data_IF_800835497458
#
_entry.id   IF_800835497458
#
_cell.length_a   1.000
_cell.length_b   1.000
_cell.length_c   1.000
_cell.angle_alpha   90.00
_cell.angle_beta   90.00
_cell.angle_gamma   90.00
#
_symmetry.space_group_name_H-M   'P 1'
#
loop_
_entity.id
_entity.type
_entity.pdbx_description
1 polymer ?
#
# COMPACT_ATOMS: atom_id res chain seq x y z
N UNK A 1 37.46 48.19 -26.15
CA UNK A 1 37.62 47.24 -26.22
C UNK A 1 37.36 46.47 -25.02
N UNK A 2 35.64 45.68 -25.67
CA UNK A 2 35.30 44.09 -25.12
C UNK A 2 34.93 43.79 -23.90
N UNK A 3 34.01 43.54 -23.68
CA UNK A 3 32.37 43.32 -24.23
C UNK A 3 31.47 42.63 -22.85
N UNK A 4 30.18 43.21 -23.52
CA UNK A 4 29.30 42.54 -22.32
C UNK A 4 28.39 41.64 -23.36
N UNK A 5 28.37 40.04 -22.18
CA UNK A 5 27.69 39.07 -23.49
C UNK A 5 26.11 39.41 -22.85
N UNK A 6 25.08 40.18 -23.63
CA UNK A 6 23.91 39.43 -23.23
C UNK A 6 23.00 37.98 -23.80
N UNK A 7 22.48 37.73 -22.63
CA UNK A 7 21.36 36.28 -23.11
C UNK A 7 19.97 36.55 -22.98
N UNK A 8 19.67 36.03 -24.44
CA UNK A 8 18.32 36.29 -25.30
C UNK A 8 17.56 35.29 -24.47
N UNK A 9 16.24 35.87 -24.29
CA UNK A 9 15.25 34.72 -23.88
C UNK A 9 14.58 33.88 -24.46
N UNK A 10 14.46 32.99 -24.24
CA UNK A 10 13.84 31.32 -25.43
C UNK A 10 12.55 31.78 -25.74
N UNK A 11 11.95 31.70 -26.52
CA UNK A 11 10.47 31.76 -26.70
C UNK A 11 9.93 30.31 -27.14
N UNK A 12 8.87 30.48 -26.20
CA UNK A 12 7.89 29.15 -26.38
C UNK A 12 7.47 28.73 -27.96
N UNK A 13 7.11 27.92 -28.27
CA UNK A 13 6.42 27.89 -29.95
C UNK A 13 5.09 27.70 -29.43
N UNK A 14 3.98 28.46 -30.27
CA UNK A 14 2.49 28.51 -30.31
C UNK A 14 2.11 27.43 -31.53
N UNK A 15 0.71 27.11 -30.44
CA UNK A 15 0.48 26.14 -31.15
C UNK A 15 -0.58 26.42 -32.26
N UNK A 16 -0.48 26.45 -33.48
CA UNK A 16 -0.69 26.00 -34.86
C UNK A 16 0.38 25.74 -35.98
N UNK A 17 0.23 24.29 -36.14
CA UNK A 17 0.72 23.71 -37.59
C UNK A 17 0.63 21.86 -37.13
N UNK A 18 -0.33 21.24 -37.32
CA UNK A 18 -0.27 19.85 -37.52
C UNK A 18 -1.26 19.54 -38.47
N UNK A 19 -1.18 19.75 -40.05
CA UNK A 19 -1.94 19.65 -40.86
C UNK A 19 -1.05 18.49 -41.52
N UNK A 20 -1.68 17.34 -42.06
CA UNK A 20 -0.78 16.61 -43.70
C UNK A 20 0.22 15.90 -43.08
N UNK A 21 0.19 14.32 -42.70
CA UNK A 21 1.33 13.53 -42.88
C UNK A 21 0.42 12.32 -43.85
N UNK A 22 0.67 11.43 -44.60
CA UNK A 22 -0.28 10.49 -45.21
C UNK A 22 0.23 9.22 -44.60
N UNK A 23 -1.03 8.24 -44.22
CA UNK A 23 -0.99 7.02 -43.66
C UNK A 23 -0.81 5.94 -44.68
N UNK A 24 0.23 5.43 -44.64
CA UNK A 24 0.99 3.67 -45.36
C UNK A 24 0.15 2.51 -44.54
N UNK A 25 -0.85 2.48 -45.56
CA UNK A 25 -1.85 1.06 -45.57
C UNK A 25 -0.87 -0.08 -44.91
N UNK A 26 -1.15 -0.65 -43.58
CA UNK A 26 -0.86 -1.84 -43.52
C UNK A 26 -1.92 -3.14 -43.74
N UNK A 27 -1.56 -3.39 -44.14
CA UNK A 27 -2.59 -4.75 -44.61
C UNK A 27 -3.23 -6.62 -43.61
N UNK A 28 -4.29 -6.40 -43.41
CA UNK A 28 -4.41 -7.48 -42.37
C UNK A 28 -4.16 -8.68 -43.40
N UNK A 29 -3.50 -9.57 -42.63
CA UNK A 29 -3.64 -10.86 -42.75
C UNK A 29 -4.82 -11.85 -41.35
N UNK A 30 -5.49 -12.42 -42.26
CA UNK A 30 -6.70 -13.14 -41.96
C UNK A 30 -6.39 -14.61 -42.25
N UNK A 31 -5.58 -15.61 -41.01
CA UNK A 31 -5.15 -16.78 -41.08
C UNK A 31 -6.74 -17.63 -40.69
N UNK A 32 -7.41 -17.92 -41.80
CA UNK A 32 -7.98 -19.06 -42.04
C UNK A 32 -7.36 -20.10 -41.61
N UNK A 33 -7.76 -20.81 -40.72
CA UNK A 33 -7.46 -22.51 -40.61
C UNK A 33 -9.14 -22.94 -40.66
N UNK A 34 -9.24 -24.30 -41.28
CA UNK A 34 -10.50 -24.51 -41.79
C UNK A 34 -10.73 -26.12 -40.40
N UNK A 35 -12.01 -26.16 -40.83
CA UNK A 35 -12.58 -27.57 -40.15
C UNK A 35 -12.26 -28.82 -40.58
N UNK A 36 -11.66 -29.80 -39.75
CA UNK A 36 -11.75 -31.26 -39.56
C UNK A 36 -12.79 -31.80 -38.81
N UNK A 37 -13.88 -32.05 -39.14
CA UNK A 37 -14.95 -32.92 -37.82
C UNK A 37 -13.83 -34.56 -38.08
N UNK A 38 -14.12 -34.81 -36.25
CA UNK A 38 -13.66 -36.29 -36.26
C UNK A 38 -14.52 -36.35 -34.81
N UNK A 39 -16.11 -37.06 -35.12
CA UNK A 39 -16.95 -38.05 -34.27
C UNK A 39 -16.59 -38.46 -32.80
N UNK A 40 -17.48 -38.24 -32.16
CA UNK A 40 -18.51 -38.56 -31.30
C UNK A 40 -17.63 -40.56 -30.98
N UNK A 41 -17.76 -40.47 -30.11
CA UNK A 41 -17.89 -41.50 -29.19
C UNK A 41 -18.17 -42.00 -27.79
N UNK A 42 -19.62 -41.82 -27.68
CA UNK A 42 -20.15 -42.33 -25.94
C UNK A 42 -19.60 -43.74 -25.65
N UNK A 43 -19.36 -43.84 -24.23
CA UNK A 43 -19.86 -45.14 -23.35
C UNK A 43 -20.37 -44.78 -22.15
N UNK A 44 -20.97 -45.23 -21.32
CA UNK A 44 -21.47 -45.28 -20.18
C UNK A 44 -21.14 -45.82 -19.31
N UNK A 45 -21.44 -46.04 -17.82
CA UNK A 45 -20.55 -46.06 -16.95
C UNK A 45 -20.97 -47.48 -15.99
N UNK A 46 -19.69 -47.77 -15.61
CA UNK A 46 -19.82 -49.17 -14.42
C UNK A 46 -18.49 -48.72 -13.05
N UNK A 47 -18.88 -48.06 -12.37
CA UNK A 47 -19.24 -48.58 -10.77
C UNK A 47 -17.55 -48.95 -10.02
N UNK A 48 -17.79 -48.77 -9.11
CA UNK A 48 -16.32 -49.58 -7.97
C UNK A 48 -14.58 -48.98 -8.20
N UNK A 49 -13.76 -48.28 -7.39
CA UNK A 49 -14.38 -48.55 -5.97
C UNK A 49 -13.34 -46.80 -4.96
N UNK A 50 -13.61 -46.38 -4.06
CA UNK A 50 -13.07 -45.51 -3.13
C UNK A 50 -12.96 -46.17 -1.69
N UNK A 51 -11.84 -45.99 -1.87
CA UNK A 51 -10.81 -46.37 -0.18
C UNK A 51 -10.58 -45.06 0.37
N UNK A 52 -11.08 -43.91 1.23
CA UNK A 52 -11.01 -43.32 2.39
C UNK A 52 -11.15 -42.55 3.21
N UNK A 53 -12.10 -42.57 3.87
CA UNK A 53 -12.52 -41.89 4.99
C UNK A 53 -11.54 -41.27 5.82
N UNK A 54 -10.68 -40.60 5.40
CA UNK A 54 -10.18 -39.16 6.67
C UNK A 54 -11.11 -38.76 7.17
N UNK A 55 -12.18 -38.50 8.75
CA UNK A 55 -12.69 -38.05 8.81
C UNK A 55 -11.83 -36.68 9.71
N UNK A 56 -11.02 -36.24 8.49
CA UNK A 56 -10.29 -34.86 9.53
C UNK A 56 -11.68 -34.41 10.58
N UNK A 57 -11.07 -34.76 11.79
CA UNK A 57 -11.53 -33.48 13.37
C UNK A 57 -12.46 -32.75 12.85
N UNK A 58 -13.25 -32.12 13.19
CA UNK A 58 -13.95 -30.48 13.05
C UNK A 58 -12.97 -30.02 14.23
N UNK A 59 -12.03 -29.15 13.77
CA UNK A 59 -11.14 -27.94 14.07
C UNK A 59 -12.39 -27.06 14.67
N UNK A 60 -13.16 -26.35 15.96
CA UNK A 60 -13.71 -25.89 16.48
C UNK A 60 -13.62 -24.70 15.32
N UNK A 61 -14.74 -24.34 14.91
CA UNK A 61 -15.30 -23.39 14.00
C UNK A 61 -14.80 -21.96 15.31
N UNK A 62 -14.93 -21.82 16.08
CA UNK A 62 -15.29 -20.77 16.94
C UNK A 62 -14.12 -19.82 17.10
N UNK A 63 -12.92 -20.39 16.99
CA UNK A 63 -11.35 -20.05 17.01
C UNK A 63 -11.15 -19.15 15.48
N UNK A 64 -11.20 -19.92 14.59
CA UNK A 64 -11.22 -19.39 13.36
C UNK A 64 -11.69 -17.82 13.19
N UNK A 65 -13.32 -17.48 13.98
CA UNK A 65 -13.62 -16.57 13.71
C UNK A 65 -13.26 -14.93 15.01
N UNK A 66 -12.92 -15.42 15.71
CA UNK A 66 -12.73 -14.24 16.91
C UNK A 66 -11.80 -12.64 16.45
N UNK A 67 -11.22 -12.81 15.53
CA UNK A 67 -10.96 -11.78 14.49
C UNK A 67 -12.03 -10.85 14.08
N UNK A 68 -12.82 -11.73 13.77
CA UNK A 68 -13.96 -10.95 12.78
C UNK A 68 -15.14 -10.17 14.07
N UNK A 69 -14.60 -10.33 15.20
CA UNK A 69 -15.55 -9.76 16.00
C UNK A 69 -14.68 -8.56 16.74
N UNK A 70 -13.23 -8.43 16.33
CA UNK A 70 -12.81 -7.40 16.62
C UNK A 70 -12.04 -5.91 15.79
N UNK A 71 -12.20 -4.98 16.10
CA UNK A 71 -12.03 -4.08 15.31
C UNK A 71 -10.62 -4.63 14.54
N UNK A 72 -10.45 -3.82 12.92
CA UNK A 72 -11.38 -2.90 12.31
C UNK A 72 -12.51 -3.89 11.93
N UNK A 73 -12.64 -4.74 12.07
CA UNK A 73 -13.50 -6.18 11.09
C UNK A 73 -14.63 -6.07 12.35
N UNK A 74 -15.00 -5.86 13.23
CA UNK A 74 -16.26 -5.87 14.63
C UNK A 74 -17.28 -4.95 13.40
N UNK A 75 -18.50 -6.03 13.15
CA UNK A 75 -19.68 -5.31 12.96
C UNK A 75 -20.42 -4.62 14.23
N UNK A 76 -20.43 -3.27 13.47
CA UNK A 76 -20.90 -2.05 14.37
C UNK A 76 -22.56 -2.17 14.63
N UNK A 77 -23.57 -2.74 15.64
CA UNK A 77 -24.91 -3.03 15.46
C UNK A 77 -25.60 -1.77 16.18
N UNK A 78 -25.00 -1.14 15.85
CA UNK A 78 -25.72 0.55 16.64
C UNK A 78 -25.54 1.58 15.65
N UNK A 79 -26.37 2.45 15.06
CA UNK A 79 -26.21 3.49 14.17
C UNK A 79 -25.73 4.68 14.48
N UNK A 80 -24.74 5.06 15.23
CA UNK A 80 -24.40 6.06 16.09
C UNK A 80 -23.45 6.41 16.26
N UNK A 81 -22.40 5.37 16.66
CA UNK A 81 -21.14 5.29 17.51
C UNK A 81 -20.16 5.67 16.75
N UNK A 82 -19.81 6.00 15.34
CA UNK A 82 -18.54 6.03 14.25
C UNK A 82 -19.08 7.52 13.72
N UNK A 83 -18.51 8.25 13.54
CA UNK A 83 -18.53 9.63 13.16
C UNK A 83 -17.31 9.44 12.10
N UNK A 84 -17.85 8.98 11.01
CA UNK A 84 -17.25 8.62 9.63
C UNK A 84 -16.98 10.00 9.03
N UNK A 85 -15.59 10.54 8.90
CA UNK A 85 -14.73 11.66 8.07
C UNK A 85 -14.77 11.27 6.55
N UNK A 86 -14.10 10.30 6.32
CA UNK A 86 -14.03 9.51 5.12
C UNK A 86 -14.44 8.37 4.50
N UNK A 87 -14.51 8.79 3.60
CA UNK A 87 -15.30 6.98 3.08
C UNK A 87 -14.83 6.64 1.87
N UNK A 88 -14.05 5.26 1.52
CA UNK A 88 -13.28 4.53 0.70
C UNK A 88 -13.79 3.47 0.31
N UNK A 89 -13.14 3.28 -0.71
CA UNK A 89 -13.79 2.11 -1.68
C UNK A 89 -12.21 1.26 -2.32
N UNK A 90 -12.54 -0.30 -2.68
CA UNK A 90 -11.83 -0.67 -3.16
C UNK A 90 -11.96 -0.36 -4.37
N UNK A 91 -11.30 -0.88 -5.61
CA UNK A 91 -11.30 -0.34 -7.10
C UNK A 91 -12.82 -0.53 -7.86
N UNK A 92 -13.27 -2.10 -7.33
CA UNK A 92 -14.35 -2.61 -7.86
C UNK A 92 -15.34 -1.77 -7.20
N UNK A 93 -15.39 -1.45 -6.14
CA UNK A 93 -16.58 -0.83 -4.94
C UNK A 93 -17.30 -1.90 -3.92
N UNK A 94 -16.92 -3.31 -4.79
CA UNK A 94 -17.06 -4.84 -3.59
C UNK A 94 -16.91 -4.78 -2.11
N UNK A 95 -15.45 -3.68 -1.74
CA UNK A 95 -15.60 -3.31 -0.22
C UNK A 95 -15.49 -1.78 -0.10
N UNK A 96 -16.22 -1.53 0.85
CA UNK A 96 -16.36 -0.36 1.42
C UNK A 96 -16.14 0.06 2.95
N UNK A 97 -15.74 1.11 3.37
CA UNK A 97 -15.21 1.47 4.60
C UNK A 97 -15.42 2.83 4.78
N UNK A 98 -15.76 3.06 5.99
CA UNK A 98 -15.39 4.89 6.61
C UNK A 98 -13.99 4.69 7.37
N UNK A 99 -13.22 5.90 7.61
CA UNK A 99 -12.61 6.79 8.56
C UNK A 99 -12.98 7.38 9.26
N UNK A 100 -12.70 7.81 10.71
CA UNK A 100 -13.02 8.41 11.87
C UNK A 100 -12.07 9.74 12.11
N UNK A 101 -10.69 9.73 11.81
CA UNK A 101 -9.86 10.58 11.80
C UNK A 101 -10.14 11.40 10.96
N UNK A 102 -9.64 12.80 11.13
CA UNK A 102 -9.89 14.08 9.89
C UNK A 102 -8.06 13.70 9.75
N UNK A 103 -7.14 13.51 10.40
CA UNK A 103 -5.63 12.89 9.55
C UNK A 103 -5.28 11.79 10.50
N UNK A 104 -4.43 10.80 9.61
CA UNK A 104 -3.79 10.06 10.18
C UNK A 104 -2.40 10.30 10.94
N UNK A 105 -2.79 9.74 11.85
CA UNK A 105 -1.39 9.50 13.10
C UNK A 105 0.06 9.71 12.22
N UNK A 106 0.09 9.33 11.35
CA UNK A 106 1.38 9.45 10.22
C UNK A 106 1.00 8.99 8.68
N UNK A 107 2.16 9.39 8.08
CA UNK A 107 2.15 9.42 6.43
C UNK A 107 3.28 9.11 5.83
N UNK A 108 3.39 8.10 5.28
CA UNK A 108 4.84 7.73 4.68
C UNK A 108 4.70 6.63 3.37
N UNK A 109 5.82 6.85 2.62
CA UNK A 109 6.04 6.45 1.69
C UNK A 109 6.92 5.53 1.45
N UNK A 110 7.03 3.72 1.49
CA UNK A 110 7.75 2.76 1.90
C UNK A 110 8.64 2.63 0.54
N UNK A 111 10.06 2.51 0.51
CA UNK A 111 10.55 1.87 -0.26
C UNK A 111 11.00 0.38 -0.70
N UNK A 112 10.94 -0.26 0.49
CA UNK A 112 10.81 -1.60 0.39
C UNK A 112 10.80 -2.38 -0.93
N UNK A 113 11.39 -3.37 -1.32
CA UNK A 113 11.24 -4.30 -2.62
C UNK A 113 9.81 -5.27 -2.06
N UNK A 114 9.43 -5.14 -0.89
CA UNK A 114 8.67 -6.08 -0.78
C UNK A 114 7.20 -4.96 -0.87
N UNK A 115 7.20 -3.86 -0.21
CA UNK A 115 5.96 -3.20 -1.00
C UNK A 115 6.29 -2.72 -2.34
N UNK A 116 7.23 -2.41 -2.95
CA UNK A 116 7.48 -2.44 -4.20
C UNK A 116 6.79 -3.52 -4.88
N UNK A 117 6.94 -4.88 -4.66
CA UNK A 117 6.25 -6.27 -5.57
C UNK A 117 4.62 -5.92 -4.93
N UNK A 118 4.30 -5.59 -3.84
CA UNK A 118 2.54 -6.12 -3.30
C UNK A 118 1.81 -5.12 -4.31
N UNK A 119 2.31 -3.98 -4.51
CA UNK A 119 2.00 -2.63 -4.81
C UNK A 119 1.90 -2.56 -6.16
N UNK A 120 2.69 -3.32 -6.90
CA UNK A 120 3.21 -3.15 -8.23
C UNK A 120 3.68 -1.79 -8.98
N UNK A 121 4.18 -0.93 -7.52
CA UNK A 121 4.29 0.40 -7.83
C UNK A 121 5.74 0.87 -7.37
N UNK A 122 6.74 1.57 -7.45
CA UNK A 122 8.05 2.00 -7.26
C UNK A 122 8.01 2.26 -5.17
N UNK A 123 7.16 2.84 -4.76
CA UNK A 123 6.50 2.36 -3.21
C UNK A 123 5.49 2.42 -2.85
N UNK A 124 5.58 2.03 -1.28
CA UNK A 124 4.14 2.03 -0.69
C UNK A 124 3.42 3.77 -0.29
N UNK A 125 2.60 4.21 -0.74
CA UNK A 125 2.08 5.19 0.57
C UNK A 125 0.74 4.05 1.43
N UNK A 126 1.43 4.90 2.82
CA UNK A 126 0.94 4.38 3.76
C UNK A 126 0.20 5.28 4.85
N UNK A 127 -0.96 5.14 5.05
CA UNK A 127 -1.54 6.18 6.39
C UNK A 127 -1.60 5.72 7.59
N UNK A 128 -1.32 5.86 8.78
CA UNK A 128 -1.56 4.89 10.18
C UNK A 128 -2.82 5.65 10.46
N UNK A 129 -3.22 4.64 11.15
CA UNK A 129 -4.79 4.46 12.03
C UNK A 129 -4.56 3.56 13.09
N UNK A 130 -5.35 4.01 13.87
CA UNK A 130 -5.68 3.00 14.91
C UNK A 130 -6.96 1.95 14.45
N UNK A 131 -6.91 0.76 14.88
CA UNK A 131 -7.83 -0.59 14.52
C UNK A 131 -9.19 0.90 14.37
N UNK A 132 -9.53 1.35 15.37
CA UNK A 132 -10.84 1.59 16.19
C UNK A 132 -11.22 3.11 15.10
N UNK A 133 -9.74 3.42 14.31
CA UNK A 133 -10.97 4.56 13.37
C UNK A 133 -11.02 4.00 12.46
N UNK A 134 -11.53 2.66 12.10
CA UNK A 134 -11.86 2.51 10.58
C UNK A 134 -13.10 1.45 10.82
N UNK A 135 -13.96 1.39 9.94
CA UNK A 135 -15.66 0.67 10.18
C UNK A 135 -15.54 0.33 8.69
N UNK A 136 -15.84 -1.10 8.70
CA UNK A 136 -16.08 -1.37 7.18
C UNK A 136 -17.70 -1.39 6.89
N UNK A 137 -18.29 -0.97 5.90
CA UNK A 137 -19.45 -0.66 5.86
C UNK A 137 -20.05 -1.66 5.12
N UNK A 138 -19.26 -2.09 4.23
CA UNK A 138 -19.37 -3.28 3.44
C UNK A 138 -18.54 -4.40 2.83
N UNK A 139 -18.41 -5.37 2.15
CA UNK A 139 -17.77 -6.12 1.52
C UNK A 139 -16.49 -6.98 2.48
N UNK A 140 -16.76 -7.09 4.00
CA UNK A 140 -15.66 -7.47 5.03
C UNK A 140 -15.30 -8.82 4.63
N UNK A 141 -16.49 -9.28 4.47
CA UNK A 141 -16.10 -10.83 4.14
C UNK A 141 -15.66 -11.54 2.83
N UNK A 142 -15.14 -10.59 1.74
CA UNK A 142 -14.59 -10.48 0.50
C UNK A 142 -13.07 -9.95 0.38
N UNK A 143 -12.66 -10.18 2.18
CA UNK A 143 -10.99 -9.70 2.25
C UNK A 143 -10.24 -10.99 2.23
N UNK A 144 -8.93 -11.25 1.23
CA UNK A 144 -8.02 -11.87 1.59
C UNK A 144 -6.62 -11.20 2.15
N UNK A 145 -5.66 -12.94 2.89
CA UNK A 145 -4.94 -12.08 3.43
C UNK A 145 -3.83 -12.54 2.75
N UNK A 146 -2.88 -12.00 3.01
CA UNK A 146 -1.07 -12.20 2.87
C UNK A 146 -0.18 -12.02 3.48
N UNK A 147 0.59 -12.96 4.38
CA UNK A 147 2.14 -12.78 5.22
C UNK A 147 3.16 -12.49 3.78
N UNK A 148 3.93 -11.86 3.40
CA UNK A 148 4.88 -11.48 2.31
C UNK A 148 6.03 -12.62 3.16
N UNK A 149 5.99 -12.56 4.62
CA UNK A 149 7.58 -13.53 5.39
C UNK A 149 7.21 -15.05 5.26
N UNK A 150 5.89 -15.10 5.63
CA UNK A 150 5.44 -16.71 5.82
C UNK A 150 4.78 -17.43 4.25
N UNK A 151 4.87 -16.54 3.82
CA UNK A 151 4.39 -16.65 2.08
C UNK A 151 3.15 -17.56 1.91
N UNK A 152 2.41 -17.10 3.38
CA UNK A 152 0.65 -17.55 3.32
C UNK A 152 -0.35 -17.05 3.41
N UNK A 153 -1.56 -17.29 3.10
CA UNK A 153 -2.96 -16.64 2.80
C UNK A 153 -4.00 -16.51 4.21
N UNK A 154 -3.05 -17.26 5.55
CA UNK A 154 -3.72 -17.65 6.33
C UNK A 154 -3.71 -16.18 6.89
N UNK A 155 -4.76 -15.84 8.22
CA UNK A 155 -4.74 -14.58 8.83
C UNK A 155 -3.70 -14.23 9.57
N UNK A 156 -2.32 -13.95 9.73
CA UNK A 156 -1.41 -13.97 10.94
C UNK A 156 -0.89 -12.90 10.98
N UNK A 157 -0.74 -12.11 12.06
CA UNK A 157 -0.39 -10.37 12.04
C UNK A 157 1.00 -10.44 12.23
N UNK A 158 1.91 -9.63 11.66
CA UNK A 158 1.23 -8.36 10.48
C UNK A 158 0.65 -9.21 9.53
N UNK A 159 0.04 -8.65 8.40
CA UNK A 159 -0.29 -9.21 7.03
C UNK A 159 -0.90 -8.15 6.35
N UNK A 160 -0.79 -8.20 5.05
CA UNK A 160 -1.27 -7.30 3.86
C UNK A 160 -2.41 -8.26 3.69
N UNK A 161 -3.74 -6.96 3.52
CA UNK A 161 -4.93 -7.11 3.09
C UNK A 161 -5.41 -6.34 1.86
N UNK A 162 -6.32 -7.24 1.75
CA UNK A 162 -6.94 -7.49 -0.01
C UNK A 162 -8.11 -7.74 -0.62
N UNK A 163 -9.01 -6.70 -1.25
CA UNK A 163 -10.32 -7.27 -1.98
C UNK A 163 -9.98 -8.27 -2.73
N UNK A 164 -10.37 -9.23 -2.37
CA UNK A 164 -10.53 -10.98 -3.32
C UNK A 164 -11.02 -10.85 -4.35
N UNK A 165 -11.63 -9.73 -5.06
CA UNK A 165 -12.32 -9.56 -6.54
C UNK A 165 -11.71 -8.83 -7.35
N UNK A 166 -10.64 -7.97 -6.86
CA UNK A 166 -10.27 -7.06 -7.71
C UNK A 166 -8.96 -6.78 -7.43
N UNK A 167 -8.47 -7.42 -6.57
CA UNK A 167 -7.26 -7.51 -5.94
C UNK A 167 -6.90 -5.85 -5.27
N UNK A 168 -7.28 -5.39 -5.57
CA UNK A 168 -6.57 -3.52 -4.66
C UNK A 168 -5.89 -4.00 -3.13
N UNK A 169 -4.66 -3.70 -3.10
CA UNK A 169 -4.48 -3.34 -1.79
C UNK A 169 -4.91 -2.75 -0.89
N UNK A 170 -5.65 -2.70 0.49
CA UNK A 170 -6.73 -2.05 1.27
C UNK A 170 -5.94 -1.57 2.10
N UNK A 171 -5.18 -2.02 3.39
CA UNK A 171 -4.44 -2.05 4.49
C UNK A 171 -3.50 -3.10 4.69
N UNK A 172 -2.33 -2.80 4.85
CA UNK A 172 -1.40 -3.44 6.31
C UNK A 172 -1.93 -3.59 7.52
N UNK A 173 -2.52 -4.75 8.41
CA UNK A 173 -2.90 -5.28 9.44
C UNK A 173 -1.96 -5.52 10.39
N UNK A 174 -1.40 -4.37 11.12
CA UNK A 174 -0.74 -4.14 12.63
C UNK A 174 -0.93 -5.17 13.20
N UNK A 175 -0.50 -5.53 14.43
CA UNK A 175 -0.77 -5.74 15.77
C UNK A 175 -1.94 -4.55 16.50
N UNK A 176 -1.39 -3.55 16.35
CA UNK A 176 -1.96 -2.57 17.07
C UNK A 176 -2.74 -1.49 16.28
N UNK A 177 -2.35 -1.29 14.92
CA UNK A 177 -2.74 -0.10 14.44
C UNK A 177 -3.05 -0.40 12.98
N UNK A 178 -3.70 -0.09 11.97
CA UNK A 178 -3.30 -0.22 10.40
C UNK A 178 -2.78 0.64 10.10
N UNK A 179 -1.99 0.08 8.36
CA UNK A 179 -1.13 1.21 7.71
C UNK A 179 -2.23 0.78 6.33
N UNK A 180 -3.22 1.57 5.90
CA UNK A 180 -4.55 2.33 5.23
C UNK A 180 -4.00 2.52 4.20
N UNK A 181 -3.59 2.47 2.42
CA UNK A 181 -3.74 2.99 1.34
C UNK A 181 -4.25 4.51 1.15
N UNK A 182 -3.79 5.19 1.00
CA UNK A 182 -4.93 6.54 0.77
C UNK A 182 -5.44 6.82 -0.24
N UNK A 183 -5.08 6.25 -1.43
CA UNK A 183 -5.43 5.93 -2.77
C UNK A 183 -6.65 5.60 -3.10
N UNK A 184 -6.92 5.04 -2.15
CA UNK A 184 -8.75 4.53 -1.82
C UNK A 184 -10.08 5.13 -1.10
N UNK A 185 -9.59 6.73 -1.21
CA UNK A 185 -9.91 6.92 0.33
C UNK A 185 -10.61 8.63 -1.08
N UNK A 186 -12.04 8.66 -0.65
CA UNK A 186 -12.54 9.77 -1.74
C UNK A 186 -12.58 11.12 -1.04
N UNK A 187 -11.71 11.64 -1.13
CA UNK A 187 -11.43 12.79 -1.10
C UNK A 187 -12.77 14.28 -1.82
N UNK A 188 -13.21 14.56 -0.86
CA UNK A 188 -14.44 15.71 -1.74
C UNK A 188 -13.59 17.51 -1.96
N UNK A 189 -12.08 17.22 -1.52
CA UNK A 189 -11.37 18.48 -1.26
C UNK A 189 -9.85 18.49 -1.55
N UNK A 190 -9.61 19.48 -1.84
CA UNK A 190 -7.74 19.44 -2.01
C UNK A 190 -7.79 19.84 -0.19
N UNK A 191 -8.13 20.23 0.26
CA UNK A 191 -7.65 19.99 1.75
C UNK A 191 -7.78 19.12 2.44
N UNK A 192 -8.72 17.93 1.84
CA UNK A 192 -8.87 16.59 2.68
C UNK A 192 -7.64 15.41 2.53
N UNK A 193 -7.03 15.93 1.00
CA UNK A 193 -6.20 15.21 0.09
C UNK A 193 -4.72 15.84 1.14
N UNK A 194 -4.62 17.14 1.80
CA UNK A 194 -2.99 18.19 2.41
C UNK A 194 -3.11 17.00 3.82
N UNK A 195 -4.41 16.58 3.95
CA UNK A 195 -4.48 15.65 5.94
C UNK A 195 -3.46 14.24 5.39
N UNK A 196 -3.44 13.80 4.39
CA UNK A 196 -2.80 12.38 4.59
C UNK A 196 -1.41 12.77 3.52
N UNK A 197 -0.81 14.09 3.35
CA UNK A 197 0.37 14.10 3.08
C UNK A 197 1.37 12.73 3.49
N UNK A 198 2.22 12.07 2.65
CA UNK A 198 3.32 11.71 3.08
C UNK A 198 4.49 13.09 3.62
N UNK A 199 4.90 12.26 5.13
CA UNK A 199 5.90 12.83 6.16
C UNK A 199 7.21 12.47 5.55
N UNK A 200 7.59 11.24 5.37
CA UNK A 200 8.72 10.59 4.48
C UNK A 200 8.74 9.97 4.00
N UNK A 201 10.36 9.15 3.31
CA UNK A 201 10.25 8.06 3.10
C UNK A 201 11.00 6.89 4.26
N UNK A 202 10.76 5.48 3.88
CA UNK A 202 11.06 4.72 4.57
C UNK A 202 12.18 3.48 3.53
N UNK A 203 13.20 2.77 3.76
CA UNK A 203 13.85 1.96 3.02
C UNK A 203 13.96 2.76 1.91
N UNK A 204 14.53 3.87 1.78
CA UNK A 204 15.02 5.13 0.68
C UNK A 204 16.22 4.17 -0.23
N UNK A 205 16.90 3.43 0.48
CA UNK A 205 18.06 2.86 -0.33
C UNK A 205 17.47 1.90 -0.87
N UNK A 206 16.60 1.43 -1.28
CA UNK A 206 16.07 0.10 -1.82
C UNK A 206 15.11 1.10 -3.36
N UNK A 207 14.80 2.03 -3.31
CA UNK A 207 14.65 3.33 -4.27
C UNK A 207 14.62 2.54 -5.86
N UNK A 208 13.50 2.50 -6.53
CA UNK A 208 13.92 2.39 -8.29
C UNK A 208 14.25 3.78 -8.82
N UNK A 209 13.59 4.63 -8.37
CA UNK A 209 13.56 6.05 -9.02
C UNK A 209 14.10 6.78 -7.99
N UNK A 210 14.30 7.99 -8.15
CA UNK A 210 14.80 9.00 -7.23
C UNK A 210 13.14 9.81 -6.68
N UNK A 211 13.08 10.70 -6.32
CA UNK A 211 11.98 11.29 -5.58
C UNK A 211 12.35 12.87 -5.05
N UNK A 212 12.22 13.91 -5.80
CA UNK A 212 13.29 15.08 -5.32
C UNK A 212 11.61 16.05 -4.67
N UNK A 213 11.20 15.83 -3.49
CA UNK A 213 9.91 16.03 -3.50
C UNK A 213 10.17 16.82 -1.98
N UNK A 214 11.56 17.06 -1.44
CA UNK A 214 12.13 17.43 -0.07
C UNK A 214 11.65 17.06 1.36
N UNK A 215 11.20 15.85 1.10
CA UNK A 215 10.95 14.96 2.27
C UNK A 215 12.04 14.26 2.94
N UNK A 216 12.05 14.08 4.25
CA UNK A 216 12.95 13.27 5.04
C UNK A 216 12.68 11.77 4.25
N UNK A 217 14.09 11.63 3.85
CA UNK A 217 14.54 10.62 3.25
C UNK A 217 15.81 8.90 4.21
N UNK A 218 14.73 8.42 5.03
CA UNK A 218 15.41 7.49 5.88
C UNK A 218 16.07 6.23 4.87
N UNK A 219 16.90 5.48 5.39
CA UNK A 219 18.16 4.59 4.66
C UNK A 219 16.88 3.27 5.02
N UNK A 220 16.70 3.23 6.54
CA UNK A 220 15.52 2.06 6.36
C UNK A 220 14.33 2.33 6.99
N UNK A 221 13.72 1.96 8.42
CA UNK A 221 12.93 3.03 9.18
C UNK A 221 13.20 4.05 9.89
N UNK A 222 12.44 4.93 9.96
CA UNK A 222 12.18 5.88 10.20
C UNK A 222 12.50 6.58 11.92
N UNK A 223 13.61 7.21 12.45
CA UNK A 223 14.14 7.63 13.58
C UNK A 223 15.20 6.12 13.79
N UNK A 224 15.23 5.12 13.42
CA UNK A 224 16.12 3.96 13.53
C UNK A 224 17.15 3.77 12.29
N UNK A 225 17.21 4.43 11.39
CA UNK A 225 18.06 4.63 10.33
C UNK A 225 18.73 5.76 10.03
N UNK A 226 19.58 5.82 9.30
CA UNK A 226 20.61 7.15 8.63
C UNK A 226 19.45 7.81 7.74
N UNK A 227 19.44 9.39 7.88
CA UNK A 227 19.04 10.10 6.44
C UNK A 227 19.78 10.30 5.45
N UNK A 228 19.13 10.22 4.48
CA UNK A 228 20.03 9.87 3.23
C UNK A 228 19.82 11.74 2.69
N UNK A 229 21.42 12.01 2.19
CA UNK A 229 21.62 13.15 1.60
C UNK A 229 20.64 14.01 0.72
N UNK A 230 19.61 13.61 0.06
CA UNK A 230 18.47 13.90 -0.58
C UNK A 230 17.44 14.53 0.33
N UNK A 231 17.77 14.50 1.42
CA UNK A 231 16.51 14.99 2.33
C UNK A 231 16.92 16.66 2.80
N UNK A 232 16.04 17.35 2.99
CA UNK A 232 15.88 18.76 3.93
C UNK A 232 17.33 18.80 4.78
N UNK A 233 18.37 19.79 4.47
CA UNK A 233 19.71 20.34 5.12
C UNK A 233 18.99 19.76 7.02
N UNK A 234 18.20 20.98 7.11
CA UNK A 234 17.85 21.56 8.20
C UNK A 234 17.32 19.78 8.77
N UNK A 235 16.80 19.07 8.28
CA UNK A 235 16.30 17.76 8.70
C UNK A 235 17.46 16.93 9.24
N UNK A 236 18.05 16.69 8.61
CA UNK A 236 19.30 15.79 8.99
C UNK A 236 19.96 16.59 9.93
N UNK A 237 20.07 18.00 10.10
CA UNK A 237 21.11 18.55 11.03
C UNK A 237 19.94 18.37 12.55
N UNK A 238 18.63 18.58 12.49
CA UNK A 238 18.10 18.19 14.18
C UNK A 238 18.01 16.81 14.37
N UNK A 239 18.15 16.23 13.31
CA UNK A 239 18.20 14.59 13.87
C UNK A 239 19.62 14.32 13.71
N UNK A 240 20.69 14.77 13.65
CA UNK A 240 21.58 14.25 14.64
C UNK A 240 22.43 15.60 15.83
N UNK A 241 21.53 16.07 15.61
CA UNK A 241 21.58 16.83 17.10
C UNK A 241 20.90 16.18 18.44
N UNK A 242 19.36 15.07 17.80
CA UNK A 242 19.24 14.94 18.52
C UNK A 242 19.25 13.69 18.83
N UNK A 243 20.50 12.62 17.82
CA UNK A 243 21.17 11.46 18.17
C UNK A 243 21.99 11.81 18.99
N UNK A 244 22.76 13.15 18.94
CA UNK A 244 24.28 13.14 19.53
C UNK A 244 23.41 13.55 21.14
N UNK A 245 22.34 14.00 21.94
CA UNK A 245 21.37 14.32 22.60
C UNK A 245 21.28 12.49 22.98
N UNK A 246 20.80 11.76 22.59
CA UNK A 246 20.49 10.37 23.18
C UNK A 246 21.66 9.58 23.22
N UNK A 247 22.83 9.98 22.67
CA UNK A 247 24.20 9.21 22.95
C UNK A 247 24.63 9.90 23.99
N UNK A 248 24.87 11.32 24.68
CA UNK A 248 24.96 11.45 25.84
C UNK A 248 24.13 11.10 26.53
N UNK A 249 22.98 11.00 26.85
CA UNK A 249 21.81 10.31 28.02
C UNK A 249 22.18 9.13 28.24
N UNK A 250 22.61 8.23 27.18
CA UNK A 250 22.96 7.16 27.42
C UNK A 250 24.29 6.47 28.00
N UNK A 251 25.48 7.34 27.44
CA UNK A 251 26.78 7.58 28.32
C UNK A 251 26.47 7.92 29.40
N UNK A 252 25.91 9.20 29.83
CA UNK A 252 25.43 9.49 31.29
C UNK A 252 24.76 8.57 31.77
N UNK A 253 23.82 7.56 31.65
CA UNK A 253 22.94 7.15 32.41
C UNK A 253 23.76 5.26 32.38
N UNK A 254 24.60 5.18 31.49
CA UNK A 254 25.66 3.86 31.54
C UNK A 254 26.53 4.08 31.88
N UNK A 255 27.09 5.44 32.67
CA UNK A 255 28.45 5.38 33.33
C UNK A 255 27.59 5.65 35.56
N UNK A 256 26.71 6.09 35.62
CA UNK A 256 25.62 6.14 36.95
C UNK A 256 25.36 4.20 37.26
N UNK A 257 25.27 3.48 35.95
CA UNK A 257 24.71 2.19 36.43
C UNK A 257 26.21 1.70 36.87
N UNK A 258 27.15 1.36 37.01
CA UNK A 258 29.22 1.08 37.14
C UNK A 258 29.18 1.81 38.69
N UNK A 259 28.50 2.49 39.31
CA UNK A 259 28.95 2.53 40.52
C UNK A 259 28.20 2.04 41.64
N UNK A 260 26.90 1.60 41.40
CA UNK A 260 26.18 1.18 42.38
C UNK A 260 26.46 -0.39 42.29
#
# INVERSE_FOLDING_TARGET
MTTTNGKTPSKRPSSTDLASRPQKKQSHNEDKFSSTSAKQNTLDPTDHDDPSQNHEKSDSVEGINEWKKRPPYQIHKEEGEFEARYEASCHCGKVTYQLSREEPLDSKLCHCTTCQTQHAAPFQWAAIFHKTDINFTSGHHGLEWYDPSSKSVKHSLPCKVRCSYCHSPIMDEGRNMVLLFPSLVHFKSEEEKEHFKPKCHMFYKERVINIPDGLPKWSGMKDKSELIEDSPEEDVKEYERKKLKEKKEEQENGENSKDD
#
